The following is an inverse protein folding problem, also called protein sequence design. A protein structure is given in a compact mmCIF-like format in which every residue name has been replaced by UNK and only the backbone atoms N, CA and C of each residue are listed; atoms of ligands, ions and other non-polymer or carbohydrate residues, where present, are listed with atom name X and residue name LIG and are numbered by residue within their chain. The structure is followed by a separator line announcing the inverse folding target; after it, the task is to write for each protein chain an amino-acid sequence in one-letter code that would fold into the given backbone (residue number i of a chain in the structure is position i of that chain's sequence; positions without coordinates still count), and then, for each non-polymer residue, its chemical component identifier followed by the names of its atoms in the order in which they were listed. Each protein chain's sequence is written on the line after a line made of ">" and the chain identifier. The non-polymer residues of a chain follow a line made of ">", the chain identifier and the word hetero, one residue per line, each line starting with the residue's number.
data_IF_021075916026
#
_entry.id   IF_021075916026
#
_cell.length_a   1.000
_cell.length_b   1.000
_cell.length_c   1.000
_cell.angle_alpha   90.00
_cell.angle_beta   90.00
_cell.angle_gamma   90.00
#
_symmetry.space_group_name_H-M   'P 1'
#
loop_
_entity.id
_entity.type
_entity.pdbx_description
1 polymer ?
#
# COMPACT_ATOMS: atom_id res chain seq x y z
N UNK A 1 12.88 11.28 -14.57
CA UNK A 1 11.99 11.20 -13.42
C UNK A 1 12.66 10.59 -12.62
N UNK A 2 12.90 11.68 -11.02
CA UNK A 2 13.87 11.10 -10.57
C UNK A 2 13.03 9.80 -9.56
N UNK A 3 13.79 8.80 -8.97
CA UNK A 3 12.85 7.48 -8.55
C UNK A 3 12.39 7.60 -7.28
N UNK A 4 12.85 8.53 -6.67
CA UNK A 4 12.65 8.79 -5.20
C UNK A 4 11.52 9.88 -4.86
N UNK A 5 11.29 10.48 -5.43
CA UNK A 5 10.14 11.66 -5.28
C UNK A 5 8.83 11.13 -5.09
N UNK A 6 8.74 10.05 -5.81
CA UNK A 6 7.14 9.08 -5.27
C UNK A 6 7.17 8.53 -3.96
N UNK A 7 8.14 8.70 -3.04
CA UNK A 7 8.73 8.30 -1.64
C UNK A 7 7.87 9.76 -0.83
N UNK A 8 7.67 10.87 -1.31
CA UNK A 8 7.59 11.89 -0.47
C UNK A 8 6.21 12.77 -0.74
N UNK A 9 5.34 11.64 -1.99
CA UNK A 9 4.24 12.18 -2.53
C UNK A 9 3.12 12.17 -1.04
N UNK A 10 2.34 12.78 -1.06
CA UNK A 10 1.20 13.46 -0.31
C UNK A 10 -0.09 12.86 -0.46
N UNK A 11 -0.64 12.68 -0.12
CA UNK A 11 -2.37 12.07 -0.37
C UNK A 11 -3.15 13.08 0.07
N UNK A 12 -4.26 13.51 -0.66
CA UNK A 12 -5.31 14.19 0.41
C UNK A 12 -6.26 13.26 1.29
N UNK A 13 -6.32 13.06 2.63
CA UNK A 13 -7.13 12.85 3.20
C UNK A 13 -8.50 12.69 2.98
N UNK A 14 -9.02 13.97 2.18
CA UNK A 14 -10.41 13.76 2.31
C UNK A 14 -10.97 13.03 1.21
N UNK A 15 -10.33 12.80 -0.15
CA UNK A 15 -10.27 11.63 -1.63
C UNK A 15 -10.55 10.27 -0.65
N UNK A 16 -9.75 9.89 0.43
CA UNK A 16 -9.18 8.39 1.16
C UNK A 16 -9.73 8.68 2.41
N UNK A 17 -10.81 9.05 3.16
CA UNK A 17 -11.19 9.07 4.32
C UNK A 17 -10.94 7.14 4.93
N UNK A 18 -11.87 6.46 4.08
CA UNK A 18 -11.25 5.12 4.66
C UNK A 18 -9.91 4.69 4.98
N UNK A 19 -9.02 4.74 4.28
CA UNK A 19 -6.98 5.06 4.07
C UNK A 19 -6.72 5.51 5.28
N UNK A 20 -7.33 6.47 5.81
CA UNK A 20 -6.76 7.55 7.35
C UNK A 20 -7.24 7.18 7.89
N UNK A 21 -8.42 5.85 8.13
CA UNK A 21 -8.82 5.90 9.48
C UNK A 21 -8.00 4.13 10.18
N UNK A 22 -7.14 3.99 9.19
CA UNK A 22 -7.32 2.24 10.05
C UNK A 22 -5.99 2.58 10.77
N UNK A 23 -4.99 3.78 10.13
CA UNK A 23 -3.49 3.75 10.96
C UNK A 23 -3.25 5.52 10.48
N UNK A 24 -2.86 6.07 11.88
CA UNK A 24 -2.63 7.33 11.96
C UNK A 24 -1.51 7.59 10.75
N UNK A 25 -0.70 6.76 9.96
CA UNK A 25 0.08 7.65 9.16
C UNK A 25 0.11 7.23 8.00
N UNK A 26 -0.97 6.95 7.51
CA UNK A 26 -0.90 6.85 5.30
C UNK A 26 -1.02 8.21 4.90
N UNK A 27 -0.93 9.13 5.44
CA UNK A 27 -1.01 10.48 4.75
C UNK A 27 -0.07 10.63 3.77
N UNK A 28 1.43 9.14 3.48
CA UNK A 28 2.40 9.50 2.87
C UNK A 28 2.76 7.78 2.34
N UNK A 29 1.60 7.51 1.05
CA UNK A 29 1.69 5.94 0.42
C UNK A 29 3.00 5.88 0.45
N UNK A 30 3.65 6.47 -0.36
CA UNK A 30 5.07 6.13 -0.97
C UNK A 30 5.82 6.01 0.69
N UNK A 31 5.95 6.70 1.42
CA UNK A 31 6.86 6.05 2.64
C UNK A 31 6.53 4.67 3.19
N UNK A 32 5.15 4.59 3.25
CA UNK A 32 4.71 2.68 3.31
C UNK A 32 5.59 1.83 2.61
N UNK A 33 5.57 2.39 1.09
CA UNK A 33 5.93 1.27 -0.47
C UNK A 33 7.50 1.14 0.17
N UNK A 34 8.11 2.51 0.88
CA UNK A 34 9.31 2.19 0.44
C UNK A 34 10.13 1.73 1.94
N UNK A 35 9.23 1.62 3.08
CA UNK A 35 9.74 0.97 4.32
C UNK A 35 9.43 -0.67 3.55
N UNK A 36 8.62 -0.61 3.25
CA UNK A 36 8.17 -2.25 2.86
C UNK A 36 9.54 -2.57 1.33
N UNK A 37 9.71 -1.92 0.73
CA UNK A 37 10.81 -2.16 0.00
C UNK A 37 12.19 -2.41 0.46
N UNK A 38 12.08 -1.33 1.36
CA UNK A 38 13.50 -1.31 2.19
C UNK A 38 13.80 -2.79 3.08
N UNK A 39 12.58 -2.96 3.61
CA UNK A 39 13.06 -4.16 4.45
C UNK A 39 12.83 -5.72 3.67
N UNK A 40 11.97 -5.53 2.13
CA UNK A 40 12.18 -6.81 1.62
C UNK A 40 14.40 -6.56 0.46
N UNK A 41 14.84 -6.06 0.78
CA UNK A 41 16.02 -5.66 0.40
C UNK A 41 16.98 -6.32 1.69
N UNK A 42 16.56 -5.83 2.68
CA UNK A 42 17.00 -6.44 4.06
C UNK A 42 16.98 -7.94 3.98
N UNK A 43 16.17 -8.62 3.61
CA UNK A 43 15.12 -9.60 3.95
C UNK A 43 16.26 -10.54 2.92
N UNK A 44 16.80 -10.12 1.95
CA UNK A 44 17.61 -10.83 0.53
C UNK A 44 18.88 -10.72 0.92
N UNK A 45 19.27 -9.37 1.21
CA UNK A 45 20.88 -8.97 1.29
C UNK A 45 21.28 -9.34 2.27
N UNK A 46 20.54 -9.74 3.26
CA UNK A 46 21.33 -9.98 4.99
C UNK A 46 21.81 -11.45 4.64
N UNK A 47 21.11 -12.30 4.95
CA UNK A 47 21.28 -13.65 4.13
C UNK A 47 22.48 -13.99 3.29
N UNK A 48 22.63 -13.57 1.88
CA UNK A 48 23.38 -13.38 1.11
C UNK A 48 24.41 -12.84 1.87
N UNK A 49 24.58 -11.54 2.05
CA UNK A 49 25.84 -11.08 2.63
C UNK A 49 26.85 -12.11 4.06
N UNK A 50 25.43 -12.40 4.58
CA UNK A 50 26.19 -13.65 5.69
C UNK A 50 26.44 -15.22 5.45
N UNK A 51 26.29 -15.80 3.87
CA UNK A 51 26.19 -16.86 2.85
C UNK A 51 28.31 -16.81 2.72
N UNK A 52 28.05 -15.77 2.26
CA UNK A 52 29.74 -15.17 1.25
C UNK A 52 30.94 -14.66 2.48
N UNK A 53 30.24 -14.49 3.43
CA UNK A 53 31.22 -14.31 5.01
C UNK A 53 31.50 -15.72 5.18
N UNK A 54 30.70 -17.01 5.02
CA UNK A 54 31.13 -18.18 5.50
C UNK A 54 31.81 -18.46 4.26
N UNK A 55 31.55 -18.19 2.95
CA UNK A 55 32.40 -18.62 1.63
C UNK A 55 33.41 -17.93 1.85
N UNK A 56 33.83 -17.26 2.39
CA UNK A 56 35.02 -16.31 2.45
C UNK A 56 36.01 -17.44 3.01
N UNK A 57 35.54 -16.95 4.67
CA UNK A 57 36.19 -17.70 5.64
C UNK A 57 36.26 -19.20 5.07
N UNK A 58 35.50 -19.82 4.53
CA UNK A 58 35.89 -21.42 3.92
C UNK A 58 37.28 -21.33 2.90
N UNK A 59 37.14 -20.63 1.67
CA UNK A 59 38.22 -20.49 0.79
C UNK A 59 39.17 -19.48 1.26
N UNK A 60 39.07 -18.67 2.16
CA UNK A 60 40.78 -18.09 2.43
C UNK A 60 41.33 -18.51 3.10
N UNK A 61 40.80 -19.19 4.53
CA UNK A 61 41.67 -19.88 5.43
C UNK A 61 41.63 -21.06 5.87
N UNK A 62 40.91 -22.15 5.24
CA UNK A 62 41.26 -23.54 4.99
C UNK A 62 42.17 -23.87 4.79
N UNK A 63 42.82 -23.20 3.38
CA UNK A 63 44.00 -23.96 3.08
C UNK A 63 45.10 -23.43 3.46
N UNK A 64 45.25 -22.32 4.55
CA UNK A 64 45.93 -21.87 5.01
C UNK A 64 46.29 -21.99 6.69
N UNK A 65 45.86 -23.00 6.94
CA UNK A 65 45.67 -22.72 8.82
C UNK A 65 45.80 -24.81 8.56
N UNK A 66 46.09 -25.51 9.51
CA UNK A 66 46.49 -26.94 9.78
C UNK A 66 44.73 -27.43 10.49
N UNK A 67 44.93 -28.28 10.43
CA UNK A 67 43.14 -28.63 10.86
C UNK A 67 42.91 -28.77 12.23
N UNK A 68 43.97 -29.36 12.88
CA UNK A 68 44.09 -29.08 14.33
C UNK A 68 44.03 -28.02 15.48
N UNK A 69 44.62 -26.87 14.59
CA UNK A 69 44.53 -25.66 15.54
C UNK A 69 43.77 -24.75 15.05
N UNK A 70 42.06 -25.02 14.81
CA UNK A 70 41.30 -23.58 14.19
C UNK A 70 39.70 -23.56 15.24
N UNK A 71 40.49 -22.31 16.17
CA UNK A 71 38.87 -21.76 16.92
C UNK A 71 37.87 -21.47 16.05
N UNK A 72 37.36 -22.28 16.15
CA UNK A 72 35.75 -21.84 15.43
C UNK A 72 35.21 -20.66 16.34
N UNK A 73 35.80 -19.98 17.26
CA UNK A 73 35.53 -18.72 18.31
C UNK A 73 36.04 -17.36 16.92
N UNK A 74 36.88 -17.51 16.24
CA UNK A 74 36.88 -16.27 15.28
C UNK A 74 35.66 -16.57 14.17
N UNK A 75 34.97 -17.39 14.29
CA UNK A 75 34.02 -17.14 13.19
C UNK A 75 33.02 -16.39 13.04
N UNK A 76 33.09 -15.93 14.45
CA UNK A 76 31.56 -14.58 14.44
C UNK A 76 31.93 -13.72 14.62
N UNK A 77 33.59 -13.27 14.35
CA UNK A 77 33.88 -11.51 13.95
C UNK A 77 34.08 -11.03 12.63
N UNK A 78 33.94 -12.26 11.58
CA UNK A 78 33.84 -12.33 10.23
C UNK A 78 31.88 -12.13 9.93
N UNK A 79 31.17 -12.93 10.65
CA UNK A 79 29.86 -12.95 10.13
C UNK A 79 28.92 -11.78 10.63
N UNK A 80 29.54 -11.19 12.17
CA UNK A 80 28.68 -9.65 12.12
C UNK A 80 28.86 -8.85 11.48
N UNK A 81 30.05 -8.21 11.31
CA UNK A 81 30.27 -7.39 9.92
C UNK A 81 29.33 -7.48 8.86
N UNK A 82 29.18 -8.46 8.27
CA UNK A 82 28.79 -8.84 7.10
C UNK A 82 27.10 -8.36 6.98
N UNK A 83 26.40 -8.89 8.15
CA UNK A 83 25.61 -8.52 8.33
C UNK A 83 24.95 -7.05 8.75
N UNK A 84 25.67 -6.57 9.47
CA UNK A 84 25.86 -5.20 9.84
C UNK A 84 26.09 -3.92 8.37
N UNK A 85 27.28 -4.38 7.44
CA UNK A 85 27.01 -3.98 6.42
C UNK A 85 26.05 -4.58 5.54
N UNK A 86 25.59 -5.67 5.24
CA UNK A 86 24.23 -6.11 4.34
C UNK A 86 23.16 -5.24 4.43
N UNK A 87 22.84 -4.94 5.94
CA UNK A 87 21.67 -4.27 6.30
C UNK A 87 21.36 -2.96 5.28
N UNK A 88 22.70 -1.90 5.58
CA UNK A 88 22.45 -0.44 5.11
C UNK A 88 22.06 -0.96 2.91
N UNK A 89 22.89 -1.97 2.85
CA UNK A 89 23.22 -1.98 1.43
C UNK A 89 22.03 -2.43 0.65
N UNK A 90 21.51 -3.41 1.61
CA UNK A 90 20.19 -3.98 1.74
C UNK A 90 19.13 -3.19 1.81
N UNK A 91 19.07 -2.09 2.88
CA UNK A 91 18.19 -1.35 2.38
C UNK A 91 17.89 0.00 1.79
N UNK A 92 19.05 0.29 0.93
CA UNK A 92 19.69 1.33 -0.16
C UNK A 92 19.13 0.68 -1.29
N UNK A 93 19.26 -1.06 -1.29
CA UNK A 93 19.04 -1.57 -2.67
C UNK A 93 17.69 -2.07 -2.34
N UNK A 94 16.88 -2.36 -1.90
CA UNK A 94 15.50 -2.43 -1.88
C UNK A 94 14.84 -1.37 -2.51
N UNK A 95 15.17 0.21 -1.51
CA UNK A 95 14.61 1.46 -2.13
C UNK A 95 14.90 1.82 -3.09
N UNK A 96 15.99 1.86 -3.90
CA UNK A 96 16.12 1.92 -4.78
C UNK A 96 15.06 0.73 -6.36
N UNK A 97 15.59 0.03 -5.93
CA UNK A 97 14.92 -1.22 -6.54
C UNK A 97 12.73 -0.73 -6.23
N UNK A 98 12.91 -0.52 -5.41
CA UNK A 98 11.33 -0.35 -4.94
C UNK A 98 10.81 1.25 -5.78
N UNK A 99 11.87 1.47 -6.02
CA UNK A 99 11.09 3.16 -6.69
C UNK A 99 11.78 2.72 -8.04
N UNK A 100 12.33 2.38 -9.05
CA UNK A 100 12.60 1.87 -10.61
C UNK A 100 11.11 0.97 -10.87
N UNK A 101 11.55 0.03 -9.95
CA UNK A 101 10.12 -0.97 -10.43
C UNK A 101 8.72 -0.06 -10.31
N UNK A 102 8.92 0.99 -9.25
CA UNK A 102 6.82 1.36 -9.06
C UNK A 102 6.86 2.51 -10.14
N UNK A 103 8.51 3.46 -10.43
CA UNK A 103 7.96 4.34 -11.47
C UNK A 103 7.65 3.69 -12.89
N UNK A 104 8.32 2.50 -13.10
CA UNK A 104 7.51 1.88 -14.22
C UNK A 104 6.21 1.41 -14.59
N UNK A 105 5.72 1.11 -13.19
CA UNK A 105 4.16 0.34 -13.33
C UNK A 105 3.33 2.00 -13.14
N UNK A 106 3.75 3.00 -12.45
CA UNK A 106 2.81 4.07 -12.70
C UNK A 106 3.11 4.84 -13.63
N UNK A 107 3.72 4.82 -15.08
CA UNK A 107 3.51 5.20 -16.11
C UNK A 107 2.09 5.27 -16.82
N UNK A 108 1.76 6.08 -17.31
CA UNK A 108 0.21 6.33 -17.89
C UNK A 108 -0.29 5.54 -18.43
N UNK A 109 0.33 5.05 -19.43
CA UNK A 109 0.37 4.39 -20.47
C UNK A 109 -0.25 2.91 -19.98
N UNK A 110 0.88 2.26 -18.76
CA UNK A 110 0.76 1.08 -18.49
C UNK A 110 -0.94 0.78 -17.86
N UNK A 111 -0.59 2.18 -16.73
CA UNK A 111 -1.80 2.39 -15.83
C UNK A 111 -3.37 1.81 -16.72
N UNK A 112 -3.40 2.57 -17.62
CA UNK A 112 -4.48 2.82 -18.90
C UNK A 112 -4.54 1.05 -19.06
N UNK A 113 -3.78 0.62 -20.00
CA UNK A 113 -3.41 -0.84 -20.12
C UNK A 113 -4.18 -1.89 -19.08
N UNK A 114 -3.43 -1.76 -17.44
CA UNK A 114 -4.10 -2.75 -16.49
C UNK A 114 -5.66 -2.50 -16.02
N UNK A 115 -5.93 -1.14 -16.15
CA UNK A 115 -7.36 -0.79 -15.94
C UNK A 115 -7.99 -1.55 -16.99
N UNK A 116 -7.85 -1.46 -18.34
CA UNK A 116 -8.57 -1.88 -19.65
C UNK A 116 -8.50 -3.35 -19.04
N UNK A 117 -7.45 -3.81 -18.73
CA UNK A 117 -7.49 -5.38 -18.50
C UNK A 117 -8.26 -6.06 -17.78
N UNK A 118 -8.29 -5.54 -16.38
CA UNK A 118 -9.05 -5.64 -15.26
C UNK A 118 -10.50 -5.47 -15.16
N UNK A 119 -10.46 -4.44 -16.55
CA UNK A 119 -12.11 -4.13 -17.05
C UNK A 119 -12.37 -5.59 -17.69
N UNK A 120 -11.88 -5.92 -19.04
CA UNK A 120 -12.19 -6.96 -19.44
C UNK A 120 -12.38 -8.51 -18.80
N UNK A 121 -11.41 -8.86 -17.72
CA UNK A 121 -11.26 -9.63 -16.96
C UNK A 121 -12.71 -9.95 -16.15
N UNK A 122 -13.39 -8.75 -15.28
CA UNK A 122 -14.28 -8.43 -14.45
C UNK A 122 -15.74 -9.29 -15.61
N UNK A 123 -15.71 -8.82 -16.92
CA UNK A 123 -16.51 -8.30 -17.91
C UNK A 123 -16.47 -9.64 -18.47
N UNK A 124 -15.44 -10.68 -18.77
CA UNK A 124 -15.38 -12.12 -18.57
C UNK A 124 -16.29 -12.28 -17.23
N UNK A 125 -15.49 -12.53 -16.51
CA UNK A 125 -16.23 -13.00 -14.95
C UNK A 125 -17.82 -12.97 -14.78
N UNK A 126 -18.80 -11.50 -15.25
CA UNK A 126 -20.07 -11.35 -14.85
C UNK A 126 -20.57 -12.01 -16.00
N UNK A 127 -20.05 -12.03 -17.54
CA UNK A 127 -20.25 -13.56 -18.59
C UNK A 127 -20.87 -14.83 -17.90
N UNK A 128 -19.78 -15.22 -17.76
CA UNK A 128 -19.57 -16.54 -16.75
C UNK A 128 -20.08 -16.64 -15.69
N UNK A 129 -20.46 -15.72 -14.50
CA UNK A 129 -21.78 -15.94 -13.53
C UNK A 129 -23.01 -15.81 -14.15
N UNK A 130 -23.36 -15.06 -15.15
CA UNK A 130 -24.74 -14.82 -16.01
C UNK A 130 -25.01 -16.46 -16.45
N UNK A 131 -24.37 -16.56 -16.91
CA UNK A 131 -24.21 -17.89 -18.09
C UNK A 131 -24.57 -18.81 -16.88
N UNK A 132 -23.92 -19.22 -15.60
CA UNK A 132 -23.88 -20.05 -14.78
C UNK A 132 -25.31 -20.22 -13.81
N UNK A 133 -25.83 -19.09 -13.86
CA UNK A 133 -26.94 -18.50 -13.22
C UNK A 133 -28.12 -19.29 -13.89
N UNK A 134 -28.27 -18.65 -15.54
CA UNK A 134 -29.15 -18.63 -16.53
C UNK A 134 -29.64 -20.62 -16.42
N UNK A 135 -28.39 -20.98 -16.68
CA UNK A 135 -28.26 -22.78 -16.29
C UNK A 135 -28.83 -22.96 -15.02
N UNK A 136 -28.42 -22.86 -14.16
CA UNK A 136 -29.05 -23.02 -12.50
C UNK A 136 -30.89 -22.76 -12.56
N UNK A 137 -31.17 -21.61 -12.83
CA UNK A 137 -32.30 -21.19 -13.06
C UNK A 137 -33.31 -21.67 -13.61
N UNK A 138 -33.24 -22.33 -15.16
CA UNK A 138 -33.30 -23.29 -15.56
C UNK A 138 -33.53 -24.63 -15.23
N UNK A 139 -32.57 -25.00 -14.79
CA UNK A 139 -32.77 -26.50 -13.59
C UNK A 139 -33.59 -25.89 -12.62
N UNK A 140 -33.72 -25.39 -11.81
CA UNK A 140 -34.45 -24.98 -10.83
C UNK A 140 -35.93 -24.71 -11.21
N UNK A 141 -36.23 -24.00 -12.49
CA UNK A 141 -37.82 -23.84 -13.07
C UNK A 141 -38.18 -24.97 -13.84
N UNK A 142 -37.48 -25.92 -13.92
CA UNK A 142 -37.97 -27.12 -14.67
C UNK A 142 -38.31 -28.04 -13.41
N UNK A 143 -37.74 -28.36 -12.20
CA UNK A 143 -38.18 -28.85 -10.57
C UNK A 143 -39.02 -28.50 -10.32
N UNK A 144 -39.54 -26.91 -10.63
CA UNK A 144 -41.13 -26.89 -9.99
C UNK A 144 -42.27 -27.15 -10.10
N UNK A 145 -43.10 -26.91 -9.53
CA UNK A 145 -44.30 -27.93 -10.21
C UNK A 145 -45.15 -26.73 -10.51
N UNK A 146 -45.91 -27.19 -11.92
CA UNK A 146 -46.73 -26.68 -12.76
C UNK A 146 -47.54 -25.23 -11.56
N UNK A 147 -48.44 -25.37 -10.60
CA UNK A 147 -48.86 -24.39 -9.32
C UNK A 147 -48.37 -23.27 -8.81
N UNK A 148 -46.67 -23.58 -8.81
CA UNK A 148 -46.02 -22.22 -8.40
C UNK A 148 -46.18 -21.46 -9.05
N UNK A 149 -46.12 -21.73 -10.55
CA UNK A 149 -45.93 -19.95 -11.60
C UNK A 149 -47.19 -19.16 -11.43
N UNK A 150 -48.67 -19.51 -11.41
CA UNK A 150 -49.46 -18.26 -10.79
C UNK A 150 -49.40 -17.86 -9.62
N UNK A 151 -48.27 -18.20 -8.64
CA UNK A 151 -49.13 -18.10 -7.86
C UNK A 151 -47.97 -16.75 -6.95
N UNK A 152 -46.75 -16.98 -7.82
CA UNK A 152 -45.67 -16.66 -7.97
C UNK A 152 -46.06 -14.69 -8.82
N UNK A 153 -46.67 -15.18 -9.74
CA UNK A 153 -47.54 -14.07 -10.83
C UNK A 153 -48.41 -13.40 -10.20
N UNK A 154 -49.01 -13.73 -9.20
CA UNK A 154 -49.80 -13.08 -8.48
C UNK A 154 -49.59 -12.32 -7.08
N UNK A 155 -48.05 -12.37 -6.86
CA UNK A 155 -47.17 -11.94 -5.78
C UNK A 155 -47.39 -12.46 -4.41
N UNK A 156 -48.56 -13.64 -4.56
CA UNK A 156 -48.09 -14.28 -3.03
C UNK A 156 -47.33 -15.03 -2.36
N UNK A 157 -46.34 -15.29 -3.30
CA UNK A 157 -45.23 -16.30 -2.65
C UNK A 157 -44.19 -15.40 -3.40
N UNK A 158 -42.84 -15.22 -2.40
CA UNK A 158 -41.49 -14.77 -3.03
C UNK A 158 -40.95 -15.63 -3.92
N UNK A 159 -40.30 -15.50 -4.92
CA UNK A 159 -39.52 -16.24 -5.72
C UNK A 159 -39.04 -16.93 -5.72
N UNK A 160 -39.43 -18.33 -5.96
CA UNK A 160 -38.51 -19.63 -5.12
C UNK A 160 -37.44 -20.02 -6.31
N UNK A 161 -37.55 -19.39 -7.31
CA UNK A 161 -36.11 -19.30 -8.30
C UNK A 161 -35.08 -18.63 -7.26
N UNK A 162 -35.52 -17.35 -7.45
CA UNK A 162 -34.42 -16.27 -6.56
C UNK A 162 -34.00 -16.79 -5.25
N UNK A 163 -35.23 -17.32 -4.47
CA UNK A 163 -34.49 -17.93 -3.23
C UNK A 163 -33.89 -19.14 -3.18
N UNK A 164 -33.43 -19.63 -4.65
CA UNK A 164 -32.84 -20.94 -4.23
C UNK A 164 -31.86 -20.61 -5.44
N UNK A 165 -31.65 -19.61 -5.94
CA UNK A 165 -30.47 -19.21 -6.73
C UNK A 165 -29.61 -18.21 -5.32
N UNK A 166 -29.83 -17.75 -4.51
CA UNK A 166 -29.51 -16.83 -3.37
C UNK A 166 -29.20 -18.06 -2.52
N UNK A 167 -29.62 -19.36 -2.53
CA UNK A 167 -28.90 -20.96 -1.30
C UNK A 167 -27.91 -21.52 -2.14
N UNK A 168 -27.85 -21.34 -3.44
CA UNK A 168 -26.70 -21.38 -4.36
C UNK A 168 -25.32 -20.74 -4.41
N UNK A 169 -25.43 -19.25 -3.92
CA UNK A 169 -24.65 -18.55 -4.14
C UNK A 169 -24.54 -17.38 -5.09
N UNK A 170 -25.60 -17.79 -6.26
CA UNK A 170 -25.84 -17.35 -7.45
C UNK A 170 -26.91 -16.10 -6.92
N UNK A 171 -26.62 -15.30 -6.35
CA UNK A 171 -27.53 -13.57 -6.16
C UNK A 171 -27.42 -12.74 -7.01
N UNK A 172 -28.41 -12.04 -7.25
CA UNK A 172 -27.86 -11.14 -8.66
C UNK A 172 -26.78 -10.22 -7.89
N UNK A 173 -25.35 -10.60 -8.95
CA UNK A 173 -25.03 -9.64 -8.60
C UNK A 173 -24.22 -8.56 -9.53
N UNK A 174 -23.98 -7.35 -9.28
CA UNK A 174 -23.64 -6.21 -10.07
C UNK A 174 -22.25 -6.51 -10.73
N UNK A 175 -22.10 -6.19 -11.53
CA UNK A 175 -20.62 -5.56 -12.11
C UNK A 175 -19.48 -5.29 -10.55
N UNK A 176 -20.01 -4.88 -10.05
CA UNK A 176 -19.32 -3.47 -8.90
C UNK A 176 -18.95 -4.78 -7.89
N UNK A 177 -20.14 -5.72 -7.47
CA UNK A 177 -19.68 -6.74 -6.79
C UNK A 177 -18.60 -7.71 -7.08
N UNK A 178 -18.24 -7.98 -8.57
CA UNK A 178 -16.59 -8.64 -8.87
C UNK A 178 -16.14 -7.80 -8.55
N UNK A 179 -15.35 -6.78 -8.56
CA UNK A 179 -14.40 -6.07 -9.30
C UNK A 179 -13.84 -6.26 -7.32
N UNK A 180 -12.21 -7.02 -7.39
CA UNK A 180 -11.23 -6.98 -6.65
C UNK A 180 -11.29 -5.65 -5.92
N UNK A 181 -12.04 -5.50 -4.44
CA UNK A 181 -11.55 -4.34 -3.38
C UNK A 181 -10.41 -3.61 -3.25
N UNK A 182 -9.62 -4.22 -3.24
CA UNK A 182 -8.11 -3.55 -3.53
C UNK A 182 -7.45 -3.37 -4.89
N UNK A 183 -8.34 -3.81 -5.80
CA UNK A 183 -7.77 -3.39 -7.61
C UNK A 183 -7.46 -2.18 -7.71
N UNK A 184 -6.29 -1.87 -8.62
CA UNK A 184 -6.44 -0.31 -8.93
C UNK A 184 -8.03 0.17 -9.97
N UNK A 185 -8.74 -0.47 -10.12
CA UNK A 185 -10.37 -0.77 -11.10
C UNK A 185 -11.32 -0.62 -9.55
N UNK A 186 -11.03 -0.93 -8.65
CA UNK A 186 -11.95 -0.81 -7.05
C UNK A 186 -11.28 0.32 -6.43
N UNK A 187 -10.43 0.81 -6.67
CA UNK A 187 -9.73 2.37 -5.67
C UNK A 187 -10.26 3.22 -6.55
N UNK A 188 -10.23 3.49 -8.11
CA UNK A 188 -10.62 4.49 -9.07
C UNK A 188 -12.04 4.36 -9.12
N UNK A 189 -12.88 3.18 -8.89
CA UNK A 189 -14.09 3.15 -8.71
C UNK A 189 -14.81 3.68 -7.33
N UNK A 190 -14.20 3.37 -6.48
CA UNK A 190 -14.23 3.79 -5.13
C UNK A 190 -14.41 5.70 -4.61
N UNK A 191 -12.95 6.18 -5.24
CA UNK A 191 -12.44 7.30 -4.61
C UNK A 191 -12.42 8.22 -6.32
N UNK A 192 -13.65 8.17 -7.01
CA UNK A 192 -13.36 8.66 -8.11
C UNK A 192 -13.64 10.23 -8.11
N UNK A 193 -14.54 10.28 -6.93
CA UNK A 193 -14.88 11.72 -6.62
C UNK A 193 -13.68 12.33 -5.93
N UNK A 194 -13.18 13.51 -6.67
CA UNK A 194 -11.74 14.66 -6.50
C UNK A 194 -12.64 15.64 -5.64
N UNK A 195 -12.78 16.06 -4.45
CA UNK A 195 -13.17 17.00 -3.77
C UNK A 195 -12.13 18.32 -4.22
N UNK A 196 -10.83 18.62 -4.06
CA UNK A 196 -9.52 19.24 -4.52
C UNK A 196 -8.64 18.69 -5.72
N UNK A 197 -9.16 19.46 -7.02
CA UNK A 197 -8.11 18.87 -7.75
C UNK A 197 -7.04 19.46 -7.88
N UNK A 198 -6.74 20.67 -7.03
CA UNK A 198 -5.26 21.18 -6.43
C UNK A 198 -4.00 20.03 -6.72
N UNK A 199 -4.90 18.85 -5.59
CA UNK A 199 -3.77 18.22 -5.31
C UNK A 199 -3.18 16.99 -6.09
N UNK A 200 -3.46 17.02 -7.90
CA UNK A 200 -3.09 16.35 -8.43
C UNK A 200 -2.65 16.95 -9.91
N UNK A 201 -1.92 16.42 -10.01
CA UNK A 201 -1.12 17.02 -11.84
C UNK A 201 -2.51 16.73 -12.87
N UNK A 202 -3.01 17.77 -13.85
CA UNK A 202 -3.65 17.58 -14.65
C UNK A 202 -2.98 16.23 -16.02
N UNK A 203 -3.67 15.11 -16.03
CA UNK A 203 -3.19 14.21 -16.84
C UNK A 203 -3.63 15.05 -18.17
N UNK A 204 -2.13 14.38 -19.12
CA UNK A 204 -2.23 14.72 -19.99
C UNK A 204 -3.02 14.52 -21.24
N UNK A 205 -3.74 13.46 -21.08
CA UNK A 205 -4.50 12.78 -22.53
C UNK A 205 -5.59 12.20 -22.07
N UNK A 206 -6.80 12.70 -22.88
CA UNK A 206 -7.94 12.63 -23.73
C UNK A 206 -8.70 11.32 -22.46
N UNK A 207 -9.76 11.19 -22.29
CA UNK A 207 -10.88 10.76 -21.60
C UNK A 207 -10.83 9.74 -20.58
N UNK A 208 -11.63 10.22 -19.68
CA UNK A 208 -12.04 10.21 -18.05
C UNK A 208 -12.05 8.76 -18.39
N UNK A 209 -11.79 7.52 -17.89
CA UNK A 209 -12.41 5.77 -18.48
C UNK A 209 -13.24 5.64 -17.41
N UNK A 210 -13.91 6.60 -16.69
CA UNK A 210 -14.54 6.37 -15.70
C UNK A 210 -15.90 7.48 -16.08
N UNK A 211 -15.83 8.17 -16.96
CA UNK A 211 -17.08 9.00 -17.32
C UNK A 211 -17.12 8.92 -18.88
N UNK A 212 -18.51 8.57 -19.09
CA UNK A 212 -18.63 8.74 -19.89
C UNK A 212 -18.90 10.31 -20.81
N UNK A 213 -19.51 10.70 -22.00
CA UNK A 213 -19.15 12.42 -22.29
C UNK A 213 -19.77 13.25 -21.19
N UNK A 214 -18.77 13.93 -20.46
CA UNK A 214 -19.75 14.77 -19.47
C UNK A 214 -18.46 16.18 -19.79
N UNK A 215 -19.20 17.39 -20.66
CA UNK A 215 -18.58 18.17 -20.82
C UNK A 215 -17.21 18.91 -20.31
N UNK A 216 -16.14 18.92 -20.94
CA UNK A 216 -15.15 20.06 -20.46
C UNK A 216 -16.25 21.26 -20.51
N UNK A 217 -16.34 21.87 -19.62
CA UNK A 217 -16.45 22.95 -19.13
C UNK A 217 -15.21 24.00 -19.05
N UNK A 218 -14.83 24.61 -19.94
CA UNK A 218 -13.64 25.13 -20.17
C UNK A 218 -13.61 25.88 -18.74
N UNK A 219 -12.24 26.16 -18.18
CA UNK A 219 -11.72 27.44 -17.40
C UNK A 219 -10.59 27.87 -17.46
N UNK A 220 -10.41 29.01 -17.88
CA UNK A 220 -9.38 30.13 -18.15
C UNK A 220 -8.97 30.08 -19.68
N UNK A 221 -9.70 31.19 -20.21
CA UNK A 221 -8.85 32.22 -19.75
C UNK A 221 -9.27 33.59 -21.03
N UNK A 222 -9.76 34.83 -20.35
CA UNK A 222 -9.33 35.68 -20.84
C UNK A 222 -10.51 37.22 -20.42
N UNK A 223 -10.03 38.02 -19.88
CA UNK A 223 -10.20 39.45 -20.29
C UNK A 223 -9.88 40.49 -19.22
N UNK A 224 -8.97 41.32 -19.08
CA UNK A 224 -8.51 42.12 -18.24
C UNK A 224 -9.25 43.39 -18.86
N UNK A 225 -9.85 44.05 -18.47
CA UNK A 225 -9.93 45.37 -18.43
C UNK A 225 -10.08 46.45 -17.33
N UNK A 226 -9.30 47.57 -17.25
CA UNK A 226 -9.08 48.46 -15.98
C UNK A 226 -10.88 49.33 -15.40
N UNK A 227 -11.03 50.05 -14.48
CA UNK A 227 -11.70 50.63 -14.36
C UNK A 227 -11.87 51.09 -12.60
N UNK A 228 -11.75 52.53 -12.11
CA UNK A 228 -11.65 53.10 -11.12
C UNK A 228 -12.24 52.92 -9.94
N UNK A 229 -12.02 53.04 -8.53
CA UNK A 229 -12.00 53.56 -7.60
C UNK A 229 -13.11 54.08 -7.27
N UNK A 230 -13.86 53.37 -5.81
CA UNK A 230 -14.06 54.45 -4.79
C UNK A 230 -13.91 53.84 -3.27
N UNK A 231 -13.30 54.66 -2.73
CA UNK A 231 -12.59 54.74 -1.31
C UNK A 231 -14.08 54.77 -0.45
N UNK A 232 -14.20 54.51 0.69
CA UNK A 232 -14.15 55.02 2.25
C UNK A 232 -15.13 53.38 2.89
N UNK A 233 -14.24 53.97 4.48
CA UNK A 233 -15.06 53.94 5.46
C UNK A 233 -14.08 52.14 6.13
N UNK A 234 -13.31 52.58 6.94
CA UNK A 234 -12.55 52.23 8.18
C UNK A 234 -14.14 52.91 9.06
N UNK A 235 -14.37 52.55 9.79
CA UNK A 235 -14.81 52.63 11.01
C UNK A 235 -15.48 51.37 12.25
N UNK A 236 -15.13 51.64 13.34
CA UNK A 236 -15.47 50.76 14.51
C UNK A 236 -14.51 49.46 14.60
N UNK A 237 -13.23 49.69 15.12
CA UNK A 237 -12.95 49.40 16.58
C UNK A 237 -13.74 49.93 17.91
N UNK A 238 -14.41 48.90 18.64
CA UNK A 238 -14.74 49.30 19.93
C UNK A 238 -15.46 48.29 20.34
N UNK A 239 -15.01 47.14 20.94
CA UNK A 239 -16.17 46.42 22.34
C UNK A 239 -14.95 44.81 22.46
N UNK A 240 -13.93 45.41 23.32
CA UNK A 240 -13.29 44.63 23.77
C UNK A 240 -13.78 44.22 25.10
N UNK A 241 -15.06 43.17 25.37
CA UNK A 241 -15.34 43.09 26.69
C UNK A 241 -14.10 42.20 27.21
N UNK A 242 -13.78 42.60 28.89
CA UNK A 242 -12.93 41.53 29.42
C UNK A 242 -13.23 40.34 30.27
N UNK A 243 -13.46 39.46 30.13
CA UNK A 243 -13.64 38.11 30.84
C UNK A 243 -15.03 37.05 30.23
N UNK A 244 -14.33 35.51 29.48
CA UNK A 244 -15.15 34.75 28.94
C UNK A 244 -14.34 33.85 28.68
N UNK A 245 -13.48 32.83 29.72
CA UNK A 245 -13.04 31.71 29.84
C UNK A 245 -12.88 31.14 27.97
N UNK A 246 -11.49 30.69 27.94
CA UNK A 246 -10.84 29.63 26.81
C UNK A 246 -11.38 28.42 27.91
N UNK A 247 -12.02 27.78 26.63
CA UNK A 247 -12.47 26.29 26.48
C UNK A 247 -12.98 26.25 25.40
N UNK A 248 -12.13 25.41 24.37
CA UNK A 248 -12.86 25.24 22.54
C UNK A 248 -11.67 24.86 22.08
N UNK A 249 -10.72 24.42 22.40
CA UNK A 249 -9.17 23.74 20.96
C UNK A 249 -10.50 22.98 20.58
N UNK A 250 -11.16 22.63 19.63
CA UNK A 250 -11.76 21.99 18.55
C UNK A 250 -10.16 22.02 17.84
N UNK A 251 -8.97 20.82 18.16
CA UNK A 251 -8.26 20.70 17.36
C UNK A 251 -8.58 20.01 16.21
N UNK A 252 -9.53 20.90 15.30
CA UNK A 252 -9.79 20.51 13.89
C UNK A 252 -8.37 20.30 13.06
N UNK A 253 -7.80 19.58 12.81
CA UNK A 253 -6.53 19.00 12.21
C UNK A 253 -6.94 19.42 10.85
N UNK A 254 -6.03 20.79 10.98
CA UNK A 254 -6.16 21.42 9.32
C UNK A 254 -5.58 20.39 8.95
N UNK A 255 -6.43 19.79 7.25
CA UNK A 255 -5.76 19.23 6.33
C UNK A 255 -4.81 19.33 6.06
N UNK A 256 -3.58 18.98 6.01
CA UNK A 256 -2.48 19.38 5.18
C UNK A 256 -2.40 20.21 3.84
N UNK A 257 -1.73 21.54 3.65
CA UNK A 257 -2.26 22.38 2.56
C UNK A 257 -1.68 21.34 1.47
N UNK A 258 -2.21 21.73 -0.12
CA UNK A 258 -1.97 21.17 -0.95
C UNK A 258 -0.37 21.21 -1.72
N UNK A 259 0.30 20.04 -1.82
CA UNK A 259 1.53 20.54 -2.49
C UNK A 259 1.54 22.09 -3.69
N UNK A 260 2.65 22.68 -3.27
CA UNK A 260 3.21 23.46 -4.40
C UNK A 260 3.09 23.33 -6.06
N UNK A 261 3.29 21.77 -6.43
CA UNK A 261 3.38 21.56 -7.53
C UNK A 261 2.95 19.57 -7.34
N UNK A 262 1.76 19.56 -7.37
CA UNK A 262 1.10 18.14 -7.90
C UNK A 262 2.12 17.21 -8.72
N UNK A 263 2.91 16.43 -8.16
CA UNK A 263 3.58 15.55 -8.44
C UNK A 263 2.96 14.36 -9.41
N UNK A 264 1.72 13.83 -9.18
CA UNK A 264 1.60 12.43 -9.59
C UNK A 264 0.13 12.90 -10.08
N UNK A 265 -0.59 12.27 -10.96
CA UNK A 265 -1.96 12.76 -11.71
C UNK A 265 -2.82 11.58 -10.96
N UNK A 266 -4.20 11.67 -10.68
CA UNK A 266 -5.36 11.01 -9.68
C UNK A 266 -4.96 9.87 -9.95
N UNK A 267 -5.02 9.47 -11.65
CA UNK A 267 -4.33 7.69 -11.53
C UNK A 267 -3.93 7.23 -11.29
N UNK A 268 -2.44 7.68 -11.13
CA UNK A 268 -1.21 7.16 -10.45
C UNK A 268 -1.20 7.25 -9.09
N UNK A 269 -1.92 8.24 -8.25
CA UNK A 269 -2.16 8.48 -7.01
C UNK A 269 -3.35 7.18 -6.83
N UNK A 270 -4.00 6.79 -7.10
CA UNK A 270 -5.27 5.34 -7.08
C UNK A 270 -4.26 4.10 -7.19
N UNK A 271 -2.99 3.51 -7.90
CA UNK A 271 -2.34 2.52 -7.99
C UNK A 271 -1.34 2.62 -7.11
N UNK A 272 -1.09 4.12 -6.74
CA UNK A 272 -0.43 3.79 -5.23
C UNK A 272 -1.36 3.62 -4.33
N UNK A 273 -2.07 3.86 -4.05
CA UNK A 273 -3.46 3.73 -3.06
C UNK A 273 -3.78 2.29 -3.18
N UNK A 274 -3.74 1.74 -4.35
CA UNK A 274 -4.57 0.22 -4.60
C UNK A 274 -3.32 -0.80 -4.41
N UNK A 275 -1.99 -0.09 -4.51
CA UNK A 275 -0.69 -1.43 -4.31
C UNK A 275 -0.63 -1.30 -2.65
N UNK A 276 -0.71 0.21 -2.08
CA UNK A 276 -0.50 -0.25 -0.42
C UNK A 276 -1.90 -1.00 0.40
N UNK A 277 -2.77 -0.58 -0.39
CA UNK A 277 -3.99 -1.18 0.35
C UNK A 277 -3.89 -3.40 -0.15
N UNK A 278 -3.14 -3.74 -1.41
CA UNK A 278 -2.69 -5.29 -1.33
C UNK A 278 -1.28 -5.38 -0.60
N UNK A 279 -0.81 -4.88 -0.27
CA UNK A 279 0.33 -5.16 0.54
C UNK A 279 -0.17 -5.35 2.41
N UNK A 280 -0.85 -4.19 2.40
CA UNK A 280 -1.14 -3.95 3.76
C UNK A 280 -2.04 -5.52 4.31
N UNK A 281 -3.85 -5.73 2.93
CA UNK A 281 -4.35 -7.21 2.96
C UNK A 281 -3.61 -8.45 3.18
N UNK A 282 -1.75 -8.72 2.41
CA UNK A 282 -1.04 -9.97 2.58
C UNK A 282 -0.95 -9.80 3.97
N UNK A 283 -1.41 -11.06 4.78
CA UNK A 283 -0.99 -10.86 6.27
C UNK A 283 0.32 -11.35 6.06
N UNK A 284 1.22 -12.36 5.85
CA UNK A 284 2.62 -12.41 5.38
C UNK A 284 3.32 -11.32 5.36
N UNK A 285 3.13 -10.15 4.39
CA UNK A 285 3.75 -9.01 4.39
C UNK A 285 3.63 -8.45 5.45
N UNK A 286 2.70 -8.31 6.34
CA UNK A 286 2.10 -7.29 7.00
C UNK A 286 2.74 -7.87 8.74
N UNK A 287 2.60 -9.25 8.67
CA UNK A 287 3.38 -9.96 9.93
C UNK A 287 4.85 -9.28 9.91
N UNK A 288 5.11 -9.61 9.00
CA UNK A 288 6.76 -9.32 8.74
C UNK A 288 7.10 -7.94 8.63
N UNK A 289 6.53 -7.13 8.62
CA UNK A 289 7.07 -5.62 8.68
C UNK A 289 6.89 -4.88 10.20
N UNK A 290 5.90 -5.76 10.92
CA UNK A 290 5.80 -5.38 12.17
C UNK A 290 7.35 -6.13 13.01
N UNK A 291 7.43 -7.63 13.01
CA UNK A 291 8.17 -8.04 13.14
C UNK A 291 9.72 -7.89 12.70
N UNK A 292 9.72 -7.89 11.45
CA UNK A 292 11.24 -7.78 11.07
C UNK A 292 11.48 -5.81 11.02
N UNK A 293 10.79 -4.88 11.38
CA UNK A 293 10.45 -3.45 10.62
C UNK A 293 11.19 -3.46 12.50
N UNK A 294 10.76 -4.05 13.50
CA UNK A 294 11.21 -3.27 14.84
C UNK A 294 12.79 -3.88 14.99
N UNK A 295 12.70 -5.03 15.39
CA UNK A 295 13.58 -5.57 14.91
C UNK A 295 15.26 -5.31 13.79
N UNK A 296 15.00 -4.85 12.98
CA UNK A 296 15.73 -4.14 12.07
C UNK A 296 16.14 -2.72 12.41
N UNK A 297 15.21 -1.94 12.84
CA UNK A 297 15.25 -0.51 13.59
C UNK A 297 16.43 -0.36 14.55
N UNK A 298 15.87 -1.49 15.87
CA UNK A 298 16.79 -2.01 17.10
C UNK A 298 18.08 -1.84 16.82
N UNK A 299 18.45 -2.97 15.53
CA UNK A 299 19.46 -3.73 15.61
C UNK A 299 20.44 -2.07 14.68
N UNK A 300 19.94 -1.43 13.88
CA UNK A 300 20.50 0.00 13.45
C UNK A 300 20.83 0.76 14.45
N UNK A 301 19.71 1.24 15.21
CA UNK A 301 19.87 2.42 16.01
C UNK A 301 21.15 1.75 17.27
N UNK A 302 21.18 0.22 17.72
CA UNK A 302 21.95 0.34 18.60
C UNK A 302 23.05 -0.18 17.81
N UNK A 303 23.50 -0.32 16.83
CA UNK A 303 24.95 -0.75 15.88
C UNK A 303 25.65 0.77 15.99
N UNK A 304 24.25 1.84 15.84
CA UNK A 304 24.54 3.27 15.10
C UNK A 304 25.78 4.07 16.65
N UNK A 305 24.77 3.95 17.79
CA UNK A 305 25.11 4.05 18.85
C UNK A 305 26.41 3.43 19.57
N UNK A 306 26.47 2.03 19.04
CA UNK A 306 27.72 1.75 19.51
C UNK A 306 29.05 1.47 18.69
N UNK A 307 28.76 1.69 17.13
CA UNK A 307 29.94 1.84 16.39
C UNK A 307 30.98 2.86 16.98
N UNK A 308 30.80 3.83 18.05
CA UNK A 308 31.86 4.65 18.47
C UNK A 308 32.10 4.27 20.04
N UNK A 309 31.65 3.36 20.70
CA UNK A 309 32.02 2.14 21.59
C UNK A 309 32.64 1.19 21.94
N UNK A 310 33.88 0.79 21.89
CA UNK A 310 34.34 -0.63 21.66
C UNK A 310 34.02 -1.42 22.73
N UNK A 311 33.70 -1.50 23.70
CA UNK A 311 33.01 -2.50 25.20
C UNK A 311 32.38 -3.28 24.80
N UNK A 312 31.87 -3.91 25.81
CA UNK A 312 31.13 -4.92 26.26
C UNK A 312 29.42 -4.77 25.84
N UNK A 313 28.97 -3.79 25.73
CA UNK A 313 28.14 -3.20 25.08
C UNK A 313 27.87 -3.29 23.43
N UNK A 314 29.24 -3.01 22.62
CA UNK A 314 29.13 -3.78 21.40
C UNK A 314 28.96 -4.97 20.95
N UNK A 315 29.51 -6.31 22.38
CA UNK A 315 28.94 -7.14 21.97
C UNK A 315 27.53 -7.63 22.17
N UNK A 316 26.85 -6.99 23.19
CA UNK A 316 25.79 -7.75 23.00
C UNK A 316 24.27 -6.71 21.75
N UNK A 317 24.64 -5.78 21.14
CA UNK A 317 24.29 -5.57 20.19
C UNK A 317 25.10 -6.19 18.97
N UNK A 318 25.86 -7.24 19.49
CA UNK A 318 26.06 -7.63 18.11
C UNK A 318 25.07 -8.95 18.06
N UNK A 319 24.72 -9.94 19.93
CA UNK A 319 23.76 -10.80 19.78
C UNK A 319 22.47 -9.99 19.20
N UNK A 320 22.09 -8.88 19.08
CA UNK A 320 20.86 -8.07 18.74
C UNK A 320 20.98 -8.64 17.55
N UNK A 321 21.79 -7.83 16.54
CA UNK A 321 21.99 -8.30 15.29
C UNK A 321 22.21 -10.00 14.72
N UNK A 322 22.15 -10.55 15.52
CA UNK A 322 22.06 -12.00 15.17
C UNK A 322 20.39 -12.29 15.22
N UNK A 323 19.37 -11.78 16.39
CA UNK A 323 18.41 -12.03 16.43
C UNK A 323 17.30 -11.53 15.20
N UNK A 324 18.14 -10.38 14.71
CA UNK A 324 17.12 -10.03 13.51
C UNK A 324 17.84 -11.06 12.59
N UNK A 325 18.98 -11.30 12.18
CA UNK A 325 19.29 -12.47 11.29
C UNK A 325 18.31 -14.30 11.21
N UNK A 326 18.16 -14.45 12.50
CA UNK A 326 18.24 -15.54 12.88
C UNK A 326 16.43 -15.75 13.20
N UNK A 327 16.07 -14.35 13.35
CA UNK A 327 14.15 -14.18 13.10
C UNK A 327 13.58 -14.18 11.94
N UNK A 328 14.97 -13.28 10.90
CA UNK A 328 14.63 -13.31 9.71
C UNK A 328 14.58 -14.80 9.26
N UNK A 329 15.43 -15.47 9.71
CA UNK A 329 15.73 -16.90 8.92
C UNK A 329 14.33 -17.48 9.32
N UNK A 330 14.34 -17.73 10.43
CA UNK A 330 12.96 -18.47 11.05
C UNK A 330 11.45 -17.86 10.26
N UNK A 331 11.37 -16.39 10.03
CA UNK A 331 10.55 -16.16 9.32
C UNK A 331 10.54 -16.70 7.73
N UNK A 332 11.52 -16.54 7.16
CA UNK A 332 12.05 -16.86 5.68
C UNK A 332 11.72 -18.33 5.83
N UNK A 333 11.99 -18.87 6.08
CA UNK A 333 11.34 -20.79 6.33
C UNK A 333 10.43 -21.18 6.85
N UNK A 334 9.45 -20.35 7.21
CA UNK A 334 7.81 -20.90 7.78
C UNK A 334 8.23 -21.67 9.03
N UNK A 335 9.09 -21.66 9.83
CA UNK A 335 9.52 -22.54 11.04
C UNK A 335 8.49 -22.34 12.06
N UNK A 336 7.93 -20.82 12.32
CA UNK A 336 6.54 -20.98 13.38
C UNK A 336 5.73 -20.59 12.64
N UNK A 337 4.95 -21.87 11.82
CA UNK A 337 3.59 -22.19 11.03
C UNK A 337 3.83 -23.27 11.52
N UNK A 338 4.98 -24.45 11.48
CA UNK A 338 5.25 -25.75 11.67
C UNK A 338 5.43 -25.96 13.47
N UNK A 339 5.99 -24.62 14.32
CA UNK A 339 5.65 -24.35 15.52
C UNK A 339 4.11 -24.09 16.05
N UNK A 340 3.71 -23.12 15.62
CA UNK A 340 2.12 -23.59 15.92
C UNK A 340 1.40 -24.74 15.90
N UNK A 341 1.97 -25.39 14.72
CA UNK A 341 0.57 -26.68 14.74
C UNK A 341 1.51 -28.18 15.66
N UNK A 342 2.65 -27.70 16.34
CA UNK A 342 3.23 -28.53 17.53
C UNK A 342 3.06 -28.13 18.83
N UNK A 343 2.25 -27.07 19.70
CA UNK A 343 1.26 -27.03 20.40
C UNK A 343 -0.07 -27.34 20.53
#
# INVERSE_FOLDING_TARGET
>A
MFPLHLYFANISTRDYPNFTREEHDLQKPGVILGKHYALRGIRIVVPISCGLSVMYFYFYHIPRLAMAKRPLAKLSHYFYPSAAYGTPVGLLGGLTYGAIQENARLREDVLTNTLQQQRQAVEEALRHFEIRRARASARVEASLPWYVKPLVFLHLVEDPVAAQLRRMGLSRKSWQDLVEPNSLLGVSMRYSRVEDPRWYRPSSSVGDPCNGPMKEAAFHRGSSKEGHVVSSDQDRLAKVGPGGRIRGHSLRASAPPPPAQPYLSKLQTDALVSRVMQLQASPEDNRWLRTGGRFSLYGMVTMLVMLNNRGMWYRTSMGLGFGVVLGAAISATRLDEIFTHLR
#
